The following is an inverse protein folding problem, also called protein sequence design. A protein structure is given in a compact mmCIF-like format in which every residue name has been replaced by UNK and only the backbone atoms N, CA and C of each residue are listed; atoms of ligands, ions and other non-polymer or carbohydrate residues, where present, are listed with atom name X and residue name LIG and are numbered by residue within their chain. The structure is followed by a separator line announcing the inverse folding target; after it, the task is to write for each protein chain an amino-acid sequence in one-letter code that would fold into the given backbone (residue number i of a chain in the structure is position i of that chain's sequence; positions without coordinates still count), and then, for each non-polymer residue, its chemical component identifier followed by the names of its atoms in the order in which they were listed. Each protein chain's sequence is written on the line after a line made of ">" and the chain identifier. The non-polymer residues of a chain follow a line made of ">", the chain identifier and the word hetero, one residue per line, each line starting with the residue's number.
data_IF_193269909037
#
_entry.id   IF_193269909037
#
_cell.length_a   1.000
_cell.length_b   1.000
_cell.length_c   1.000
_cell.angle_alpha   90.00
_cell.angle_beta   90.00
_cell.angle_gamma   90.00
#
_symmetry.space_group_name_H-M   'P 1'
#
loop_
_entity.id
_entity.type
_entity.pdbx_description
1 polymer ?
#
# COMPACT_ATOMS: atom_id res chain seq x y z
N UNK A 1 3.02 21.52 2.48
CA UNK A 1 2.47 20.65 1.12
C UNK A 1 0.85 21.07 1.39
N UNK A 2 0.11 20.97 0.33
CA UNK A 2 -1.02 21.24 0.52
C UNK A 2 -1.94 19.92 1.19
N UNK A 3 -2.80 20.32 1.81
CA UNK A 3 -3.91 18.92 2.52
C UNK A 3 -4.24 18.20 1.68
N UNK A 4 -3.91 17.24 1.61
CA UNK A 4 -4.11 16.18 0.49
C UNK A 4 -5.18 15.34 1.69
N UNK A 5 -6.26 15.85 1.01
CA UNK A 5 -8.04 14.96 1.67
C UNK A 5 -8.00 13.49 1.61
N UNK A 6 -7.68 12.63 2.28
CA UNK A 6 -7.32 11.42 2.18
C UNK A 6 -8.80 10.98 2.69
N UNK A 7 -9.73 10.81 1.77
CA UNK A 7 -11.13 9.91 2.01
C UNK A 7 -10.59 8.41 2.54
N UNK A 8 -11.26 8.29 3.17
CA UNK A 8 -11.13 6.32 3.63
C UNK A 8 -12.61 6.04 3.01
N UNK A 9 -12.32 4.54 3.31
CA UNK A 9 -12.99 3.48 2.39
C UNK A 9 -14.47 3.86 3.15
N UNK A 10 -14.80 4.38 4.30
CA UNK A 10 -16.18 4.92 4.99
C UNK A 10 -16.68 5.85 4.45
N UNK A 11 -15.61 6.75 4.39
CA UNK A 11 -15.95 7.75 3.19
C UNK A 11 -16.29 7.39 2.04
N UNK A 12 -16.08 7.25 1.29
CA UNK A 12 -16.47 6.41 -0.04
C UNK A 12 -17.41 5.91 -0.20
N UNK A 13 -17.88 4.62 1.04
CA UNK A 13 -19.13 4.61 1.52
C UNK A 13 -20.64 5.41 1.84
N UNK A 14 -20.04 6.82 2.54
CA UNK A 14 -21.00 7.45 2.83
C UNK A 14 -21.26 7.91 1.46
N UNK A 15 -20.59 8.42 0.23
CA UNK A 15 -20.68 9.26 -0.89
C UNK A 15 -21.68 8.47 -1.72
N UNK A 16 -21.41 7.38 -1.33
CA UNK A 16 -22.02 6.20 -2.17
C UNK A 16 -23.30 5.80 -1.75
N UNK A 17 -23.74 6.03 -0.75
CA UNK A 17 -25.06 5.73 -0.25
C UNK A 17 -25.77 7.38 -0.42
N UNK A 18 -25.50 8.33 -0.02
CA UNK A 18 -26.10 9.77 -0.61
C UNK A 18 -26.43 9.74 -2.25
N UNK A 19 -25.31 9.52 -3.20
CA UNK A 19 -25.13 9.00 -4.58
C UNK A 19 -26.28 8.34 -4.90
N UNK A 20 -26.63 7.24 -3.97
CA UNK A 20 -27.74 6.11 -4.54
C UNK A 20 -29.14 6.84 -3.76
N UNK A 21 -29.06 7.80 -2.98
CA UNK A 21 -30.48 8.66 -2.26
C UNK A 21 -30.88 9.64 -3.49
N UNK A 22 -29.45 10.05 -3.92
CA UNK A 22 -29.93 11.51 -5.21
C UNK A 22 -30.22 10.50 -6.17
N UNK A 23 -30.29 9.08 -6.36
CA UNK A 23 -30.05 8.57 -8.07
C UNK A 23 -31.89 7.46 -7.79
N UNK A 24 -32.25 7.50 -6.41
CA UNK A 24 -33.35 6.76 -5.81
C UNK A 24 -34.41 8.32 -5.95
N UNK A 25 -33.99 9.16 -5.32
CA UNK A 25 -35.01 10.46 -5.33
C UNK A 25 -36.18 10.56 -6.12
N UNK A 26 -37.56 10.49 -6.07
CA UNK A 26 -38.82 10.74 -6.43
C UNK A 26 -39.60 9.18 -6.92
N UNK A 27 -39.24 8.02 -6.52
CA UNK A 27 -39.42 6.96 -6.52
C UNK A 27 -40.65 6.74 -5.48
N UNK A 28 -41.58 5.48 -5.87
CA UNK A 28 -42.72 5.44 -4.43
C UNK A 28 -42.65 5.34 -3.40
N UNK A 29 -41.13 5.16 -2.92
CA UNK A 29 -41.04 5.04 -1.56
C UNK A 29 -39.55 5.65 -0.98
N UNK A 30 -39.07 6.86 -2.27
CA UNK A 30 -37.57 7.55 -2.10
C UNK A 30 -38.19 8.97 -1.12
N UNK A 31 -37.21 9.61 -1.14
CA UNK A 31 -37.33 11.00 -0.80
C UNK A 31 -37.69 11.66 -1.84
N UNK A 32 -37.93 12.98 -1.68
CA UNK A 32 -38.02 13.98 -2.91
C UNK A 32 -36.58 14.30 -2.96
N UNK A 33 -36.31 14.82 -4.20
CA UNK A 33 -35.08 15.78 -4.59
C UNK A 33 -34.65 16.83 -3.53
N UNK A 34 -35.82 17.31 -3.68
CA UNK A 34 -35.86 18.60 -2.67
C UNK A 34 -35.01 18.26 -0.99
N UNK A 35 -35.79 17.06 -0.31
CA UNK A 35 -35.32 16.26 0.94
C UNK A 35 -34.09 15.95 1.04
N UNK A 36 -33.47 15.37 -0.31
CA UNK A 36 -31.98 15.01 -0.18
C UNK A 36 -31.08 16.28 -0.23
N UNK A 37 -31.90 17.13 -0.29
CA UNK A 37 -30.98 18.67 -0.51
C UNK A 37 -30.82 18.89 1.10
N UNK A 38 -31.80 18.88 1.49
CA UNK A 38 -32.19 19.70 2.99
C UNK A 38 -30.96 18.44 3.45
N UNK A 39 -31.28 16.95 3.47
CA UNK A 39 -30.52 16.11 4.19
C UNK A 39 -29.18 15.95 4.04
N UNK A 40 -28.57 16.62 2.78
CA UNK A 40 -27.26 16.65 2.60
C UNK A 40 -26.92 18.51 1.97
N UNK A 41 -26.51 18.99 2.75
CA UNK A 41 -26.55 20.05 2.37
C UNK A 41 -24.94 20.71 1.78
N UNK A 42 -25.37 21.56 0.98
CA UNK A 42 -23.91 21.41 -0.24
C UNK A 42 -23.77 19.99 -0.92
N UNK A 43 -24.36 19.31 -1.14
CA UNK A 43 -23.81 18.05 -1.57
C UNK A 43 -24.28 17.73 -2.86
N UNK A 44 -23.90 17.77 -4.09
CA UNK A 44 -24.83 17.69 -5.54
C UNK A 44 -24.70 16.27 -5.91
N UNK A 45 -25.95 15.62 -6.78
CA UNK A 45 -25.86 14.61 -7.07
C UNK A 45 -24.57 14.01 -7.70
N UNK A 46 -23.56 15.06 -8.42
CA UNK A 46 -22.41 14.81 -9.11
C UNK A 46 -21.38 14.77 -8.09
N UNK A 47 -21.65 15.81 -6.91
CA UNK A 47 -20.60 15.45 -6.43
C UNK A 47 -20.01 14.27 -5.37
N UNK A 48 -21.22 13.81 -5.05
CA UNK A 48 -21.24 13.02 -4.34
C UNK A 48 -21.00 11.03 -5.17
N UNK A 49 -21.67 11.47 -6.30
CA UNK A 49 -21.51 9.91 -7.34
C UNK A 49 -19.64 9.94 -7.61
N UNK A 50 -19.40 11.32 -7.54
CA UNK A 50 -17.81 11.19 -8.07
C UNK A 50 -16.90 11.03 -6.98
N UNK A 51 -17.51 11.29 -5.61
CA UNK A 51 -16.47 10.78 -4.60
C UNK A 51 -16.67 9.86 -3.94
N UNK A 52 -17.62 9.16 -4.21
CA UNK A 52 -18.00 7.54 -3.89
C UNK A 52 -16.77 6.63 -5.20
N UNK A 53 -16.66 7.31 -6.24
CA UNK A 53 -15.49 6.60 -7.15
C UNK A 53 -14.55 6.89 -6.77
N UNK A 54 -14.09 8.13 -6.26
CA UNK A 54 -12.40 8.92 -5.92
C UNK A 54 -12.24 7.96 -4.59
N UNK A 55 -12.99 7.93 -3.39
CA UNK A 55 -12.98 7.38 -2.74
C UNK A 55 -12.16 6.00 -2.83
N UNK A 56 -12.65 5.16 -3.85
CA UNK A 56 -12.13 3.39 -3.45
C UNK A 56 -10.67 3.73 -4.37
N UNK A 57 -10.76 4.78 -5.58
CA UNK A 57 -9.86 4.28 -6.35
C UNK A 57 -8.54 5.19 -5.91
N UNK A 58 -8.50 6.46 -5.25
CA UNK A 58 -7.40 6.58 -4.35
C UNK A 58 -6.99 5.80 -3.13
N UNK A 59 -7.94 5.14 -2.39
CA UNK A 59 -7.43 3.91 -0.96
C UNK A 59 -6.63 3.14 -2.18
N UNK A 60 -7.24 2.45 -3.13
CA UNK A 60 -6.81 1.49 -4.02
C UNK A 60 -5.20 1.51 -4.06
N UNK A 61 -4.83 3.31 -4.84
CA UNK A 61 -3.72 3.74 -5.20
C UNK A 61 -2.84 3.24 -4.04
N UNK A 62 -3.00 4.22 -2.74
CA UNK A 62 -2.17 4.23 -1.70
C UNK A 62 -2.10 2.94 -1.39
N UNK A 63 -3.03 2.01 -1.24
CA UNK A 63 -2.69 0.31 -0.99
C UNK A 63 -1.39 0.24 -1.41
N UNK A 64 -1.92 -0.11 -3.45
CA UNK A 64 -0.73 -0.47 -4.14
C UNK A 64 0.47 0.39 -3.66
N UNK A 65 0.68 1.39 -3.51
CA UNK A 65 1.81 2.18 -3.49
C UNK A 65 2.34 1.39 -2.08
N UNK A 66 1.74 1.65 -0.73
CA UNK A 66 2.62 0.97 0.19
C UNK A 66 3.01 -0.57 -0.07
N UNK A 67 2.41 -1.31 -0.56
CA UNK A 67 2.87 -3.16 -0.93
C UNK A 67 4.05 -2.98 -1.67
N UNK A 68 3.96 -1.85 -2.13
CA UNK A 68 5.29 -1.51 -3.47
C UNK A 68 6.47 -1.27 -2.31
N UNK A 69 6.58 -0.64 -1.86
CA UNK A 69 7.43 0.51 -0.89
C UNK A 69 7.64 -0.99 -0.21
N UNK A 70 7.28 -2.00 0.87
CA UNK A 70 7.30 -2.85 1.26
C UNK A 70 7.78 -3.84 0.75
N UNK A 71 7.53 -4.44 -0.60
CA UNK A 71 8.56 -5.59 -1.14
C UNK A 71 9.74 -4.62 -1.72
N UNK A 72 10.00 -3.33 -1.93
CA UNK A 72 11.54 -2.41 -1.72
C UNK A 72 12.39 -2.60 -0.93
N UNK A 73 11.81 -2.77 0.55
CA UNK A 73 12.10 -2.79 1.41
C UNK A 73 12.75 -4.00 2.11
N UNK A 74 11.87 -5.38 1.47
CA UNK A 74 12.19 -6.62 1.72
C UNK A 74 13.01 -6.98 0.33
N UNK A 75 13.31 -6.34 -0.77
CA UNK A 75 14.17 -6.66 -1.98
C UNK A 75 15.66 -6.23 -1.22
N UNK A 76 15.73 -4.90 -0.65
CA UNK A 76 17.24 -4.38 -0.11
C UNK A 76 17.69 -5.20 1.06
N UNK A 77 16.55 -5.98 1.66
CA UNK A 77 16.83 -6.62 2.89
C UNK A 77 17.55 -7.85 2.71
N UNK A 78 16.73 -8.75 1.22
CA UNK A 78 17.60 -9.83 0.81
C UNK A 78 19.00 -9.54 0.40
N UNK A 79 18.55 -8.33 -0.45
CA UNK A 79 20.45 -8.11 -1.14
C UNK A 79 21.41 -8.27 -0.22
N UNK A 80 21.22 -7.30 0.98
CA UNK A 80 22.06 -7.22 2.31
C UNK A 80 22.65 -8.86 2.97
N UNK A 81 21.45 -9.19 2.94
CA UNK A 81 21.45 -10.64 3.64
C UNK A 81 22.40 -11.50 2.73
N UNK A 82 22.37 -11.46 1.50
CA UNK A 82 23.05 -11.95 0.41
C UNK A 82 24.95 -11.48 0.28
N UNK A 83 24.65 -10.13 -0.15
CA UNK A 83 26.42 -9.64 0.32
C UNK A 83 26.82 -10.24 1.95
N UNK A 84 26.14 -10.43 2.68
CA UNK A 84 26.52 -10.55 3.85
C UNK A 84 27.05 -12.47 4.23
N UNK A 85 26.42 -13.08 3.39
CA UNK A 85 26.53 -14.37 3.25
C UNK A 85 27.49 -14.87 2.32
N UNK A 86 27.33 -14.09 1.09
CA UNK A 86 28.89 -14.00 0.09
C UNK A 86 29.94 -14.23 1.42
N UNK A 87 29.95 -12.87 1.76
CA UNK A 87 31.51 -12.31 2.68
C UNK A 87 32.12 -13.43 3.79
N UNK A 88 30.81 -13.94 4.34
CA UNK A 88 31.14 -15.56 5.15
C UNK A 88 31.64 -16.22 4.66
N UNK A 89 31.17 -16.66 3.46
CA UNK A 89 31.69 -17.80 2.70
C UNK A 89 33.08 -17.94 2.37
N UNK A 90 32.96 -16.33 1.49
CA UNK A 90 35.08 -16.33 1.47
C UNK A 90 35.33 -16.09 2.69
N UNK A 91 34.88 -15.61 3.76
CA UNK A 91 35.94 -16.12 5.23
C UNK A 91 36.04 -17.28 5.57
N UNK A 92 35.12 -18.14 5.32
CA UNK A 92 35.27 -19.50 5.56
C UNK A 92 36.40 -20.25 4.80
N UNK A 93 36.05 -19.83 3.21
CA UNK A 93 37.12 -20.38 1.82
C UNK A 93 38.65 -19.57 2.47
N UNK A 94 39.31 -18.55 2.92
CA UNK A 94 40.48 -17.63 3.94
C UNK A 94 40.70 -18.57 4.67
N UNK A 95 40.00 -19.50 5.48
CA UNK A 95 39.96 -20.10 6.73
C UNK A 95 40.78 -21.30 6.93
N UNK A 96 40.02 -21.97 5.51
CA UNK A 96 40.00 -23.05 5.73
C UNK A 96 41.23 -23.43 4.73
N UNK A 97 41.99 -22.71 3.87
CA UNK A 97 42.64 -22.67 2.89
C UNK A 97 44.23 -21.90 4.06
N UNK A 98 43.99 -21.07 4.90
CA UNK A 98 44.88 -20.90 6.06
C UNK A 98 45.61 -22.10 7.01
N UNK A 99 44.36 -23.14 7.15
CA UNK A 99 44.56 -24.12 8.01
C UNK A 99 45.24 -25.27 6.88
N UNK A 100 44.68 -25.51 6.17
CA UNK A 100 45.07 -26.81 4.90
C UNK A 100 46.59 -26.38 4.62
N UNK A 101 47.86 -25.09 4.05
CA UNK A 101 48.45 -24.80 4.13
C UNK A 101 49.09 -24.82 5.55
N UNK A 102 48.99 -24.72 7.25
CA UNK A 102 49.64 -24.72 7.63
C UNK A 102 49.69 -26.67 8.15
N UNK A 103 48.52 -27.41 7.72
CA UNK A 103 48.53 -28.96 7.90
C UNK A 103 50.04 -29.30 6.74
N UNK A 104 50.34 -28.64 5.77
CA UNK A 104 50.98 -29.31 5.10
C UNK A 104 52.22 -29.20 5.63
N UNK A 105 52.57 -27.77 5.99
CA UNK A 105 53.79 -27.29 6.20
C UNK A 105 53.81 -28.14 7.60
N UNK A 106 53.15 -28.80 8.79
CA UNK A 106 53.71 -29.58 9.16
C UNK A 106 53.43 -31.24 8.99
N UNK A 107 53.41 -31.53 7.88
CA UNK A 107 53.38 -32.72 7.54
C UNK A 107 54.94 -32.96 6.32
N UNK A 108 55.55 -31.34 6.12
CA UNK A 108 56.88 -31.62 5.33
C UNK A 108 57.99 -31.38 6.25
N UNK A 109 57.69 -31.34 7.86
CA UNK A 109 59.05 -31.37 8.83
C UNK A 109 58.74 -32.90 9.38
#
# INVERSE_FOLDING_TARGET
>A
MPEVITLTAQDAMFYKYVCDEFKDAGQEDAYTVEEVYERYPGMTRESACNWAIYGYTVQGWFMLESQLIQLGLYSEQLRNRITYLENVIKELERSADMQQKAVMELNDE
#
